data_IF_279540145734
#
_entry.id   IF_279540145734
#
_cell.length_a   1.000
_cell.length_b   1.000
_cell.length_c   1.000
_cell.angle_alpha   90.00
_cell.angle_beta   90.00
_cell.angle_gamma   90.00
#
_symmetry.space_group_name_H-M   'P 1'
#
loop_
_entity.id
_entity.type
_entity.pdbx_description
1 polymer ?
#
# COMPACT_ATOMS: atom_id res chain seq x y z
N UNK A 1 -10.15 40.94 -26.91
CA UNK A 1 -8.87 40.68 -25.55
C UNK A 1 -9.68 40.02 -24.54
N UNK A 2 -10.18 38.75 -24.85
CA UNK A 2 -10.63 37.90 -23.63
C UNK A 2 -11.33 36.65 -23.31
N UNK A 3 -10.30 36.05 -23.87
CA UNK A 3 -10.41 34.13 -23.74
C UNK A 3 -8.89 33.85 -23.26
N UNK A 4 -8.43 34.53 -22.50
CA UNK A 4 -7.11 33.79 -21.86
C UNK A 4 -7.23 34.17 -20.55
N UNK A 5 -8.11 34.85 -19.84
CA UNK A 5 -8.28 34.55 -18.48
C UNK A 5 -9.17 33.34 -17.78
N UNK A 6 -9.69 32.93 -18.71
CA UNK A 6 -11.03 31.51 -18.18
C UNK A 6 -10.41 30.29 -18.65
N UNK A 7 -9.25 29.88 -19.24
CA UNK A 7 -8.60 29.02 -19.47
C UNK A 7 -7.79 29.28 -18.57
N UNK A 8 -6.59 29.77 -18.10
CA UNK A 8 -5.90 29.76 -17.02
C UNK A 8 -6.64 29.33 -15.92
N UNK A 9 -7.60 30.28 -15.07
CA UNK A 9 -8.23 29.64 -14.06
C UNK A 9 -8.66 27.88 -14.48
N UNK A 10 -9.12 27.55 -15.16
CA UNK A 10 -9.60 26.03 -15.23
C UNK A 10 -8.09 24.86 -15.37
N UNK A 11 -7.44 25.80 -16.01
CA UNK A 11 -6.33 25.06 -15.90
C UNK A 11 -5.48 24.98 -14.09
N UNK A 12 -5.50 26.28 -13.67
CA UNK A 12 -5.42 25.78 -12.32
C UNK A 12 -6.24 24.87 -11.24
N UNK A 13 -7.38 24.98 -11.64
CA UNK A 13 -8.12 24.44 -10.77
C UNK A 13 -7.65 22.83 -10.73
N UNK A 14 -7.49 22.57 -11.80
CA UNK A 14 -7.16 20.80 -12.67
C UNK A 14 -5.48 20.38 -12.01
N UNK A 15 -4.55 21.50 -11.80
CA UNK A 15 -3.42 21.47 -11.16
C UNK A 15 -3.55 21.30 -10.02
N UNK A 16 -4.21 22.03 -8.88
CA UNK A 16 -4.74 21.99 -7.85
C UNK A 16 -5.11 21.01 -7.29
N UNK A 17 -6.18 20.57 -8.34
CA UNK A 17 -6.54 19.19 -7.45
C UNK A 17 -6.16 17.73 -8.05
N UNK A 18 -5.14 18.03 -8.74
CA UNK A 18 -3.99 16.79 -9.19
C UNK A 18 -3.27 16.94 -7.66
N UNK A 19 -2.67 17.97 -7.95
CA UNK A 19 -1.90 18.37 -7.03
C UNK A 19 -2.19 17.71 -5.23
N UNK A 20 -3.37 18.23 -5.18
CA UNK A 20 -4.33 17.30 -3.86
C UNK A 20 -4.35 16.29 -3.69
N UNK A 21 -4.56 15.64 -4.61
CA UNK A 21 -4.50 13.87 -5.01
C UNK A 21 -3.51 13.25 -4.72
N UNK A 22 -2.25 14.00 -5.16
CA UNK A 22 -0.92 13.43 -4.95
C UNK A 22 -0.50 13.54 -3.76
N UNK A 23 -0.53 14.75 -3.04
CA UNK A 23 -0.34 15.21 -1.63
C UNK A 23 -1.09 14.64 -0.99
N UNK A 24 -2.69 13.97 -1.02
CA UNK A 24 -3.09 13.41 0.09
C UNK A 24 -2.52 12.40 0.08
N UNK A 25 -2.18 11.25 -0.81
CA UNK A 25 -1.93 10.01 -0.74
C UNK A 25 -0.56 10.07 -0.17
N UNK A 26 0.62 10.93 -0.56
CA UNK A 26 1.78 10.98 0.31
C UNK A 26 2.25 11.11 1.66
N UNK A 27 1.14 12.25 2.04
CA UNK A 27 0.75 12.19 3.33
C UNK A 27 0.30 11.59 4.01
N UNK A 28 -0.42 9.80 3.37
CA UNK A 28 -1.08 8.89 4.16
C UNK A 28 0.05 8.03 4.13
N UNK A 29 0.93 7.67 3.21
CA UNK A 29 1.62 6.85 3.26
C UNK A 29 3.63 7.59 3.78
N UNK A 30 3.18 8.75 4.06
CA UNK A 30 4.02 9.65 4.62
C UNK A 30 4.37 9.13 5.92
N UNK A 31 6.31 9.71 6.27
CA UNK A 31 6.41 8.96 7.74
C UNK A 31 6.04 9.51 8.92
N UNK A 32 5.11 10.23 8.64
CA UNK A 32 3.87 11.24 9.56
C UNK A 32 2.86 9.56 9.92
N UNK A 33 2.44 9.15 9.35
CA UNK A 33 1.76 8.16 9.95
C UNK A 33 2.56 6.83 10.15
N UNK A 34 3.52 6.52 9.73
CA UNK A 34 4.78 5.84 10.67
C UNK A 34 4.59 6.32 12.79
N UNK A 35 4.81 7.35 12.97
CA UNK A 35 4.83 7.66 14.03
C UNK A 35 3.78 7.36 15.00
N UNK A 36 2.52 6.98 14.19
CA UNK A 36 1.37 5.63 14.57
C UNK A 36 1.96 4.54 15.24
N UNK A 37 2.98 3.78 14.95
CA UNK A 37 3.17 2.95 15.13
C UNK A 37 4.57 2.79 15.81
N UNK A 38 5.39 4.40 15.79
CA UNK A 38 6.48 4.08 16.46
C UNK A 38 6.11 4.58 18.31
N UNK A 39 6.05 3.11 19.01
CA UNK A 39 5.59 2.78 20.42
C UNK A 39 6.78 1.61 20.31
N UNK A 40 6.32 1.26 22.33
CA UNK A 40 6.90 0.01 22.19
C UNK A 40 6.47 -1.15 21.46
N UNK A 41 7.39 -2.27 20.81
CA UNK A 41 7.32 -3.76 20.52
C UNK A 41 6.35 -4.27 21.53
N UNK A 42 5.36 -4.44 21.90
CA UNK A 42 4.90 -5.54 22.59
C UNK A 42 5.83 -6.88 22.42
N UNK A 43 6.30 -6.85 23.83
CA UNK A 43 7.04 -8.19 24.36
C UNK A 43 6.51 -9.46 23.83
N UNK A 44 5.30 -9.50 24.16
CA UNK A 44 4.38 -10.86 23.58
C UNK A 44 3.15 -10.47 23.03
N UNK A 45 2.60 -11.31 22.20
CA UNK A 45 1.19 -11.29 21.93
C UNK A 45 0.37 -11.53 22.90
N UNK A 46 -0.41 -10.95 23.54
CA UNK A 46 -1.32 -11.47 24.56
C UNK A 46 -2.45 -12.13 24.44
N UNK A 47 -2.86 -11.99 22.92
CA UNK A 47 -3.76 -13.04 22.46
C UNK A 47 -3.57 -13.25 20.82
N UNK A 48 -2.94 -14.43 20.77
CA UNK A 48 -2.83 -15.10 19.56
C UNK A 48 -3.96 -14.72 18.40
N UNK A 49 -4.72 -14.00 17.59
CA UNK A 49 -5.69 -14.37 16.66
C UNK A 49 -6.01 -15.65 16.85
N UNK A 50 -6.74 -16.08 16.66
CA UNK A 50 -7.28 -17.40 16.30
C UNK A 50 -6.87 -17.74 14.64
N UNK A 51 -6.89 -16.84 14.16
CA UNK A 51 -6.60 -16.73 12.85
C UNK A 51 -5.12 -16.79 12.53
N UNK A 52 -4.31 -16.92 13.89
CA UNK A 52 -2.63 -16.91 13.16
C UNK A 52 -2.54 -18.63 13.01
N UNK A 53 -2.70 -18.46 11.39
CA UNK A 53 -2.15 -19.93 11.10
C UNK A 53 -0.55 -20.20 11.80
N UNK A 54 -0.27 -21.19 12.07
CA UNK A 54 1.05 -22.08 12.37
C UNK A 54 1.39 -21.95 10.99
N UNK A 55 3.36 -21.60 10.75
CA UNK A 55 3.84 -21.44 9.78
C UNK A 55 3.60 -23.08 9.02
N UNK A 56 3.08 -23.08 7.77
CA UNK A 56 2.85 -23.77 6.85
C UNK A 56 4.27 -24.14 6.03
N UNK A 57 4.99 -25.24 6.47
CA UNK A 57 6.15 -25.59 5.74
C UNK A 57 5.77 -26.03 3.99
N UNK A 58 4.48 -26.01 3.56
CA UNK A 58 3.98 -26.36 2.35
C UNK A 58 3.93 -25.06 2.08
N UNK A 59 3.18 -24.02 2.37
CA UNK A 59 2.77 -22.80 1.80
C UNK A 59 4.30 -21.79 2.09
N UNK A 60 5.46 -22.35 2.68
CA UNK A 60 6.77 -21.79 2.36
C UNK A 60 7.63 -22.12 1.51
N UNK A 61 7.68 -23.31 1.19
CA UNK A 61 8.19 -23.77 -0.19
C UNK A 61 7.37 -23.01 -1.58
N UNK A 62 6.02 -22.56 -1.82
CA UNK A 62 5.50 -22.78 -2.40
C UNK A 62 5.99 -21.05 -2.91
N UNK A 63 5.67 -19.79 -1.72
CA UNK A 63 6.63 -18.80 -1.51
C UNK A 63 7.69 -18.59 -2.38
N UNK A 64 8.82 -19.40 -1.77
CA UNK A 64 10.33 -19.84 -2.00
C UNK A 64 10.11 -20.28 -3.61
N UNK A 65 9.35 -20.45 -4.71
CA UNK A 65 9.37 -20.88 -5.77
C UNK A 65 8.03 -19.98 -6.83
N UNK A 66 8.08 -18.86 -5.44
CA UNK A 66 7.65 -17.27 -6.37
C UNK A 66 5.97 -17.50 -6.83
N UNK A 67 5.46 -18.62 -5.81
CA UNK A 67 4.07 -18.77 -5.76
C UNK A 67 3.52 -18.15 -4.47
N UNK A 68 2.21 -17.54 -4.45
CA UNK A 68 2.03 -16.91 -3.58
C UNK A 68 0.53 -16.92 -2.93
N UNK A 69 -0.21 -18.01 -2.36
CA UNK A 69 -1.83 -17.75 -1.79
C UNK A 69 -2.24 -16.94 -1.10
N UNK A 70 -3.23 -15.93 -2.26
CA UNK A 70 -3.76 -14.67 -1.77
C UNK A 70 -5.55 -14.92 -1.85
N UNK A 71 -5.68 -15.11 -0.43
CA UNK A 71 -7.43 -14.74 -0.71
C UNK A 71 -7.52 -15.93 -1.17
N UNK A 72 -7.29 -16.91 -1.05
CA UNK A 72 -7.56 -18.52 -2.03
C UNK A 72 -7.16 -18.55 -3.69
N UNK A 73 -6.48 -17.36 -4.07
CA UNK A 73 -6.05 -17.34 -5.52
C UNK A 73 -4.89 -17.44 -5.48
N UNK A 74 -3.88 -18.53 -6.19
CA UNK A 74 -2.35 -18.64 -6.30
C UNK A 74 -2.25 -17.84 -7.38
N UNK A 75 -0.73 -17.02 -7.06
CA UNK A 75 -0.29 -15.92 -7.54
C UNK A 75 1.09 -16.59 -8.20
N UNK A 76 1.16 -16.47 -9.28
CA UNK A 76 2.68 -16.87 -9.45
C UNK A 76 3.77 -15.73 -9.81
N UNK A 77 4.46 -15.50 -9.61
CA UNK A 77 5.27 -13.75 -9.39
C UNK A 77 6.46 -14.10 -10.53
N UNK A 78 6.83 -15.49 -10.80
CA UNK A 78 8.11 -15.51 -11.45
C UNK A 78 9.66 -14.97 -10.94
N UNK A 79 9.69 -14.75 -9.90
CA UNK A 79 10.21 -14.11 -8.53
C UNK A 79 10.46 -12.39 -8.74
N UNK A 80 9.14 -11.73 -9.08
CA UNK A 80 8.92 -10.61 -8.86
C UNK A 80 8.33 -10.63 -7.82
N UNK A 81 8.55 -9.18 -7.46
CA UNK A 81 7.38 -8.92 -5.99
C UNK A 81 6.07 -9.38 -6.18
N UNK A 82 4.69 -10.02 -5.45
CA UNK A 82 3.27 -10.04 -6.21
C UNK A 82 2.59 -8.72 -5.79
N UNK A 83 3.14 -8.16 -5.12
CA UNK A 83 2.65 -6.37 -5.18
C UNK A 83 2.80 -5.53 -6.31
N UNK A 84 4.11 -5.56 -7.20
CA UNK A 84 4.05 -4.79 -8.72
C UNK A 84 3.40 -6.01 -9.78
N UNK A 85 2.67 -6.92 -9.64
CA UNK A 85 1.99 -7.39 -10.80
C UNK A 85 0.50 -6.63 -10.74
#
# INVERSE_FOLDING_TARGET
>A
MALAASSTTRLWTLVAKEFWRKTRRRLRAGPVYRWRYSGRTPERVLIAPPDLRLADPQIALEIYYGRYPLSGHLVETGGKSPFQI
#
